data_IF_637687916078
#
_entry.id   IF_637687916078
#
_cell.length_a   1.000
_cell.length_b   1.000
_cell.length_c   1.000
_cell.angle_alpha   90.00
_cell.angle_beta   90.00
_cell.angle_gamma   90.00
#
_symmetry.space_group_name_H-M   'P 1'
#
loop_
_entity.id
_entity.type
_entity.pdbx_description
1 polymer ?
#
# COMPACT_ATOMS: atom_id res chain seq x y z
N UNK A 1 26.00 -15.74 -19.66
CA UNK A 1 24.25 -15.78 -19.36
C UNK A 1 24.01 -14.83 -20.86
N UNK A 2 23.01 -15.92 -21.52
CA UNK A 2 21.85 -14.83 -22.27
C UNK A 2 20.84 -13.93 -21.51
N UNK A 3 20.75 -12.97 -21.90
CA UNK A 3 20.19 -11.36 -21.60
C UNK A 3 19.34 -11.92 -20.50
N UNK A 4 18.22 -12.84 -20.89
CA UNK A 4 17.05 -13.36 -20.15
C UNK A 4 16.93 -13.31 -19.01
N UNK A 5 18.07 -14.51 -18.71
CA UNK A 5 18.45 -15.04 -17.35
C UNK A 5 19.57 -14.60 -16.44
N UNK A 6 19.86 -13.16 -16.81
CA UNK A 6 20.24 -12.12 -16.16
C UNK A 6 19.23 -11.61 -15.66
N UNK A 7 18.09 -11.24 -16.11
CA UNK A 7 17.41 -10.14 -15.84
C UNK A 7 16.22 -11.11 -15.00
N UNK A 8 15.81 -12.47 -15.14
CA UNK A 8 15.36 -13.16 -14.28
C UNK A 8 15.93 -13.74 -13.04
N UNK A 9 17.29 -13.69 -12.84
CA UNK A 9 18.12 -13.66 -11.79
C UNK A 9 17.87 -12.89 -10.81
N UNK A 10 18.21 -11.53 -11.88
CA UNK A 10 17.54 -10.09 -10.75
C UNK A 10 16.31 -10.25 -10.13
N UNK A 11 15.35 -10.56 -11.18
CA UNK A 11 13.72 -10.57 -10.81
C UNK A 11 13.83 -11.53 -9.54
N UNK A 12 13.86 -12.88 -9.53
CA UNK A 12 14.15 -13.92 -8.32
C UNK A 12 14.31 -13.49 -7.03
N UNK A 13 15.81 -12.53 -7.33
CA UNK A 13 16.74 -12.02 -6.07
C UNK A 13 15.79 -10.69 -5.65
N UNK A 14 14.79 -10.37 -6.11
CA UNK A 14 13.86 -9.12 -5.65
C UNK A 14 14.63 -7.82 -5.89
N UNK A 15 15.64 -7.68 -6.58
CA UNK A 15 17.10 -6.49 -6.71
C UNK A 15 15.65 -5.58 -8.40
N UNK A 16 14.68 -5.31 -7.76
CA UNK A 16 14.34 -4.18 -9.03
C UNK A 16 14.84 -3.39 -9.17
N UNK A 17 15.50 -2.60 -8.63
CA UNK A 17 16.40 -1.13 -8.51
C UNK A 17 17.49 -1.38 -10.29
N UNK A 18 18.18 -2.76 -10.30
CA UNK A 18 18.67 -3.08 -11.46
C UNK A 18 17.84 -3.21 -12.98
N UNK A 19 16.70 -2.75 -12.84
CA UNK A 19 15.57 -2.66 -14.11
C UNK A 19 15.62 -1.05 -14.06
N UNK A 20 16.16 -0.01 -13.09
CA UNK A 20 15.94 1.31 -13.56
C UNK A 20 16.69 1.72 -14.29
N UNK A 21 16.63 2.50 -14.92
CA UNK A 21 16.92 3.08 -16.45
C UNK A 21 18.03 2.14 -17.19
N UNK A 22 17.10 0.60 -17.46
CA UNK A 22 17.64 -0.18 -18.27
C UNK A 22 16.90 -0.52 -19.30
N UNK A 23 16.86 -0.18 -20.59
CA UNK A 23 15.72 -0.37 -21.35
C UNK A 23 15.61 -2.01 -21.94
N UNK A 24 16.91 -2.77 -21.76
CA UNK A 24 16.88 -4.11 -22.06
C UNK A 24 15.71 -4.92 -20.61
N UNK A 25 16.37 -4.72 -19.72
CA UNK A 25 15.35 -5.20 -18.24
C UNK A 25 13.73 -4.48 -18.25
N UNK A 26 14.01 -3.26 -18.68
CA UNK A 26 12.45 -2.40 -19.43
C UNK A 26 11.40 -3.70 -20.19
N UNK A 27 12.08 -3.93 -21.19
CA UNK A 27 11.43 -5.19 -22.32
C UNK A 27 11.42 -6.27 -21.57
N UNK A 28 12.10 -6.87 -20.65
CA UNK A 28 12.01 -8.17 -20.20
C UNK A 28 10.60 -8.07 -18.89
N UNK A 29 10.42 -7.20 -18.34
CA UNK A 29 9.45 -7.05 -17.45
C UNK A 29 8.05 -6.56 -17.89
N UNK A 30 7.74 -5.75 -19.28
CA UNK A 30 7.03 -5.91 -20.05
C UNK A 30 6.60 -7.09 -20.69
N UNK A 31 7.08 -7.73 -21.26
CA UNK A 31 7.23 -8.87 -22.03
C UNK A 31 6.88 -10.64 -20.85
N UNK A 32 6.95 -10.06 -19.42
CA UNK A 32 6.61 -11.06 -18.51
C UNK A 32 5.24 -10.57 -18.73
N UNK A 33 4.62 -9.28 -18.46
CA UNK A 33 3.23 -9.26 -18.54
C UNK A 33 2.68 -9.54 -19.70
N UNK A 34 3.36 -9.61 -20.79
CA UNK A 34 2.46 -10.09 -22.13
C UNK A 34 2.29 -11.51 -22.01
N UNK A 35 3.12 -12.10 -21.76
CA UNK A 35 3.27 -13.55 -21.99
C UNK A 35 2.56 -14.19 -20.63
N UNK A 36 1.15 -14.13 -20.39
CA UNK A 36 0.14 -14.70 -19.77
C UNK A 36 -0.86 -15.34 -20.35
N UNK A 37 -1.46 -16.30 -19.71
CA UNK A 37 -3.12 -16.86 -20.78
C UNK A 37 -3.53 -16.55 -22.14
N UNK A 38 -4.11 -15.94 -22.11
CA UNK A 38 -4.44 -15.61 -24.37
C UNK A 38 -3.87 -14.31 -24.38
N UNK A 39 -3.20 -13.08 -23.69
CA UNK A 39 -2.68 -12.13 -23.85
C UNK A 39 -1.20 -12.38 -24.89
N UNK A 40 -0.78 -13.25 -24.53
CA UNK A 40 0.31 -13.60 -25.48
C UNK A 40 0.01 -13.70 -26.74
N UNK A 41 -1.10 -14.39 -27.13
CA UNK A 41 -1.89 -15.09 -28.95
C UNK A 41 -1.94 -13.36 -29.08
N UNK A 42 -3.02 -12.76 -28.72
CA UNK A 42 -3.26 -11.52 -28.68
C UNK A 42 -2.09 -10.50 -29.18
N UNK A 43 -0.70 -10.64 -28.16
CA UNK A 43 0.37 -9.66 -28.70
C UNK A 43 0.55 -10.56 -30.12
N UNK A 44 1.03 -11.41 -30.07
CA UNK A 44 1.63 -11.98 -31.31
C UNK A 44 0.77 -11.45 -32.11
N UNK A 45 -0.91 -11.68 -32.48
CA UNK A 45 -1.24 -11.72 -33.46
C UNK A 45 -1.48 -10.13 -33.86
N UNK A 46 -1.36 -9.34 -33.36
CA UNK A 46 -1.36 -7.63 -33.39
C UNK A 46 0.04 -7.04 -33.68
N UNK A 47 1.01 -7.92 -33.64
CA UNK A 47 2.52 -7.46 -33.85
C UNK A 47 2.77 -8.13 -34.93
N UNK A 48 2.29 -9.43 -35.60
CA UNK A 48 2.53 -10.17 -36.45
C UNK A 48 3.63 -11.27 -36.09
N UNK A 49 4.24 -10.67 -34.87
CA UNK A 49 5.35 -12.02 -34.53
C UNK A 49 4.70 -13.38 -34.34
N UNK A 50 5.81 -14.48 -35.14
CA UNK A 50 5.71 -15.24 -34.83
C UNK A 50 6.68 -16.13 -34.00
N UNK A 51 6.07 -17.38 -33.06
CA UNK A 51 7.42 -18.26 -32.33
C UNK A 51 7.43 -19.39 -32.51
N UNK A 52 8.25 -19.82 -32.43
CA UNK A 52 8.42 -21.59 -32.59
C UNK A 52 7.91 -22.37 -31.67
N UNK A 53 8.36 -22.04 -30.50
CA UNK A 53 7.36 -22.76 -29.04
C UNK A 53 6.11 -22.40 -28.84
N UNK A 54 5.93 -23.78 -28.87
CA UNK A 54 4.20 -23.75 -27.67
C UNK A 54 4.21 -23.47 -26.51
N UNK A 55 5.44 -23.85 -25.64
CA UNK A 55 5.47 -23.82 -24.50
C UNK A 55 5.80 -22.22 -23.74
N UNK A 56 4.55 -21.61 -22.91
CA UNK A 56 5.22 -20.33 -22.19
C UNK A 56 6.38 -20.11 -21.60
N UNK A 57 7.02 -21.09 -21.12
CA UNK A 57 8.03 -20.69 -20.43
C UNK A 57 9.25 -20.03 -21.38
N UNK A 58 9.30 -21.02 -22.50
CA UNK A 58 9.93 -20.77 -23.84
C UNK A 58 9.98 -19.66 -24.58
N UNK A 59 8.10 -19.40 -24.57
CA UNK A 59 8.02 -18.52 -25.33
C UNK A 59 8.05 -17.00 -24.54
N UNK A 60 8.03 -17.03 -23.65
CA UNK A 60 8.18 -15.35 -22.66
C UNK A 60 10.00 -15.61 -23.12
N UNK A 61 10.95 -16.45 -23.08
CA UNK A 61 12.39 -16.26 -23.33
C UNK A 61 12.27 -15.62 -25.40
N UNK A 62 11.90 -16.41 -26.08
CA UNK A 62 12.06 -16.56 -27.45
C UNK A 62 11.09 -14.77 -27.98
N UNK A 63 9.98 -14.60 -27.35
CA UNK A 63 9.86 -12.92 -27.11
C UNK A 63 10.47 -11.98 -27.08
N UNK A 64 11.07 -12.32 -25.69
CA UNK A 64 12.24 -11.44 -25.47
C UNK A 64 13.10 -11.24 -26.18
N UNK A 65 14.19 -12.17 -26.67
CA UNK A 65 15.31 -12.47 -27.64
C UNK A 65 14.40 -11.65 -28.95
N UNK A 66 13.82 -11.86 -29.41
CA UNK A 66 13.07 -10.79 -30.66
C UNK A 66 13.01 -9.61 -30.67
N UNK A 67 11.98 -9.82 -29.08
CA UNK A 67 11.46 -7.73 -29.00
C UNK A 67 13.38 -7.09 -28.48
N UNK A 68 14.13 -7.98 -28.25
CA UNK A 68 15.71 -6.82 -27.79
C UNK A 68 16.08 -6.41 -28.62
N UNK A 69 15.68 -7.52 -29.79
CA UNK A 69 16.62 -6.52 -31.26
C UNK A 69 16.10 -5.70 -31.69
N UNK A 70 14.50 -5.11 -32.00
CA UNK A 70 13.38 -4.50 -31.73
C UNK A 70 13.55 -2.91 -32.01
N UNK A 71 14.07 -1.83 -32.51
CA UNK A 71 14.18 -0.51 -32.12
C UNK A 71 12.90 0.15 -31.52
N UNK A 72 11.61 -0.24 -31.90
CA UNK A 72 10.19 0.22 -31.61
C UNK A 72 9.89 -0.84 -30.58
N UNK A 73 10.36 -2.04 -29.63
CA UNK A 73 9.82 -3.03 -29.11
C UNK A 73 8.92 -2.34 -28.01
N UNK A 74 9.73 -1.23 -27.17
CA UNK A 74 9.45 -0.89 -26.38
C UNK A 74 7.42 0.17 -26.57
N UNK A 75 7.66 0.96 -27.72
CA UNK A 75 6.29 0.95 -28.00
C UNK A 75 4.88 0.21 -28.64
N UNK A 76 5.42 -1.18 -29.03
CA UNK A 76 4.66 -2.20 -29.25
C UNK A 76 4.02 -2.75 -27.88
N UNK A 77 4.63 -3.41 -26.87
CA UNK A 77 4.93 -3.48 -25.75
C UNK A 77 3.79 -2.06 -24.74
N UNK A 78 4.28 -1.04 -24.92
CA UNK A 78 3.49 -0.37 -24.08
C UNK A 78 1.70 0.26 -24.99
N UNK A 79 2.06 -0.20 -26.22
CA UNK A 79 0.62 0.59 -26.98
C UNK A 79 -0.29 -0.66 -26.48
N UNK A 80 0.07 -1.71 -26.50
CA UNK A 80 -0.89 -3.46 -26.00
C UNK A 80 -0.84 -3.17 -24.69
N UNK A 81 -0.49 -2.75 -24.09
CA UNK A 81 -0.30 -2.55 -22.19
C UNK A 81 -1.66 -1.76 -21.99
N UNK A 82 -1.36 -0.30 -22.40
CA UNK A 82 -2.46 0.59 -22.86
C UNK A 82 -3.83 -0.11 -22.75
N UNK A 83 -3.63 -0.50 -24.41
CA UNK A 83 -5.46 -1.58 -24.83
C UNK A 83 -5.72 -2.31 -23.31
N UNK A 84 -5.03 -3.09 -23.62
CA UNK A 84 -5.49 -4.26 -22.32
C UNK A 84 -6.22 -3.73 -21.04
N UNK A 85 -5.46 -2.53 -20.62
CA UNK A 85 -5.91 -1.76 -19.90
C UNK A 85 -7.36 -1.59 -19.76
N UNK A 86 -7.56 -0.81 -20.75
CA UNK A 86 -8.87 -0.29 -20.89
C UNK A 86 -9.81 -1.87 -20.86
N UNK A 87 -9.74 -2.93 -21.40
CA UNK A 87 -10.45 -3.94 -21.07
C UNK A 87 -10.79 -4.71 -20.21
N UNK A 88 -9.29 -4.49 -18.97
CA UNK A 88 -9.91 -4.92 -18.08
C UNK A 88 -10.56 -4.66 -17.23
N UNK A 89 -10.82 -3.42 -17.10
CA UNK A 89 -11.78 -2.43 -16.21
C UNK A 89 -13.25 -2.60 -16.88
N UNK A 90 -13.12 -2.41 -18.05
CA UNK A 90 -14.60 -2.81 -18.49
C UNK A 90 -14.80 -4.35 -18.80
N UNK A 91 -14.05 -5.24 -18.37
CA UNK A 91 -14.62 -6.36 -18.24
C UNK A 91 -15.23 -6.76 -16.79
N UNK A 92 -14.35 -5.90 -15.92
CA UNK A 92 -14.73 -6.94 -14.86
C UNK A 92 -16.48 -6.35 -14.37
N UNK A 93 -16.89 -5.57 -15.27
CA UNK A 93 -18.57 -5.15 -15.42
C UNK A 93 -18.65 -4.45 -13.99
N UNK A 94 -17.73 -3.57 -12.99
CA UNK A 94 -17.88 -2.94 -11.89
C UNK A 94 -18.48 -1.80 -12.00
N UNK A 95 -19.60 -1.10 -11.62
CA UNK A 95 -20.20 -0.24 -11.25
C UNK A 95 -19.37 0.75 -10.08
N UNK A 96 -18.35 1.39 -11.24
CA UNK A 96 -17.65 2.51 -10.06
C UNK A 96 -18.50 3.58 -8.97
N UNK A 97 -19.45 3.82 -9.73
CA UNK A 97 -20.34 5.20 -9.31
C UNK A 97 -20.84 4.19 -8.07
N UNK A 98 -21.54 3.22 -8.16
CA UNK A 98 -22.63 2.00 -7.25
C UNK A 98 -21.31 2.12 -5.97
N UNK A 99 -20.11 1.63 -6.23
CA UNK A 99 -18.98 1.25 -5.55
C UNK A 99 -18.90 2.39 -4.50
N UNK A 100 -18.31 3.09 -5.05
CA UNK A 100 -17.42 4.38 -4.60
C UNK A 100 -19.26 4.64 -3.06
N UNK A 101 -19.86 4.75 -3.41
CA UNK A 101 -21.64 5.25 -2.48
C UNK A 101 -21.53 3.84 -1.86
N UNK A 102 -21.10 2.73 -2.28
CA UNK A 102 -21.30 1.23 -1.48
C UNK A 102 -20.01 1.48 -0.20
N UNK A 103 -18.66 1.95 -0.30
CA UNK A 103 -17.58 2.45 0.14
C UNK A 103 -18.07 3.09 1.77
N UNK A 104 -19.14 4.18 1.87
CA UNK A 104 -19.89 4.84 2.98
C UNK A 104 -20.34 3.66 3.87
N UNK A 105 -20.88 2.71 3.44
CA UNK A 105 -21.69 1.86 4.20
C UNK A 105 -20.68 1.00 5.08
N UNK A 106 -19.50 1.33 5.16
CA UNK A 106 -18.66 0.46 6.40
C UNK A 106 -18.45 2.02 6.97
N UNK A 107 -18.81 1.47 8.06
CA UNK A 107 -19.05 2.33 9.22
C UNK A 107 -18.02 2.13 10.04
N UNK A 108 -17.49 0.41 10.65
CA UNK A 108 -16.73 0.63 11.57
C UNK A 108 -14.84 -0.07 10.64
N UNK A 109 -14.03 -0.07 10.96
CA UNK A 109 -12.98 -0.58 10.71
C UNK A 109 -11.85 -0.92 11.74
N UNK A 110 -12.16 -2.84 11.47
CA UNK A 110 -11.43 -3.61 12.70
C UNK A 110 -11.25 -4.93 11.83
N UNK A 111 -9.88 -5.48 11.80
CA UNK A 111 -9.99 -6.67 11.57
C UNK A 111 -10.03 -7.84 12.57
N UNK A 112 -10.15 -8.97 11.74
CA UNK A 112 -10.80 -10.18 11.55
C UNK A 112 -9.20 -10.81 11.95
N UNK A 113 -9.25 -12.55 12.38
CA UNK A 113 -8.38 -12.98 12.08
C UNK A 113 -6.93 -12.49 13.43
N UNK A 114 -5.95 -13.18 13.25
CA UNK A 114 -4.63 -12.97 14.24
C UNK A 114 -3.76 -11.57 13.65
N UNK A 115 -2.72 -11.71 14.32
CA UNK A 115 -1.71 -10.41 14.00
C UNK A 115 -1.10 -10.24 12.35
N UNK A 116 -1.27 -11.35 12.43
CA UNK A 116 -1.30 -11.59 10.65
C UNK A 116 -2.24 -11.77 9.76
N UNK A 117 -3.59 -11.19 10.38
CA UNK A 117 -4.26 -11.15 9.57
C UNK A 117 -5.07 -12.56 8.85
N UNK A 118 -5.11 -13.65 9.58
CA UNK A 118 -4.90 -15.02 9.04
C UNK A 118 -6.25 -15.41 9.68
N UNK A 119 -7.08 -15.85 8.92
CA UNK A 119 -8.71 -16.14 9.89
C UNK A 119 -8.05 -17.10 10.26
N UNK A 120 -7.88 -18.33 9.04
CA UNK A 120 -7.78 -19.69 9.38
C UNK A 120 -6.76 -19.96 10.50
N UNK A 121 -5.53 -19.25 10.65
CA UNK A 121 -5.19 -19.59 12.53
C UNK A 121 -5.06 -19.23 13.24
N UNK A 122 -6.08 -18.36 13.37
CA UNK A 122 -7.36 -17.64 14.13
C UNK A 122 -8.02 -18.62 15.16
N UNK A 123 -9.18 -18.78 14.19
CA UNK A 123 -9.76 -20.06 14.36
C UNK A 123 -9.28 -21.19 15.02
N UNK A 124 -8.41 -21.99 14.25
CA UNK A 124 -8.09 -23.20 15.20
C UNK A 124 -6.93 -23.11 16.01
N UNK A 125 -6.21 -21.92 16.36
CA UNK A 125 -5.32 -21.56 17.50
C UNK A 125 -5.97 -20.79 18.80
N UNK A 126 -7.34 -20.41 18.69
CA UNK A 126 -8.38 -20.09 19.54
C UNK A 126 -9.51 -20.59 20.16
N UNK A 127 -9.87 -21.72 19.01
CA UNK A 127 -11.57 -21.91 19.15
C UNK A 127 -11.24 -24.05 19.12
N UNK A 128 -10.56 -24.08 17.67
CA UNK A 128 -10.59 -26.20 17.63
C UNK A 128 -9.69 -26.33 18.52
N UNK A 129 -8.32 -26.14 18.47
CA UNK A 129 -7.30 -26.81 19.85
C UNK A 129 -7.72 -26.06 21.29
N UNK A 130 -8.58 -25.80 21.56
CA UNK A 130 -8.56 -25.39 22.32
C UNK A 130 -10.32 -25.51 23.21
N UNK A 131 -11.30 -25.47 22.85
CA UNK A 131 -12.40 -25.80 23.18
C UNK A 131 -12.64 -27.56 22.90
N UNK A 132 -12.47 -28.33 23.88
CA UNK A 132 -13.08 -29.19 23.82
C UNK A 132 -14.16 -30.04 24.19
N UNK A 133 -14.75 -28.91 24.77
CA UNK A 133 -16.29 -29.12 25.27
C UNK A 133 -17.11 -28.47 24.55
N UNK A 134 -18.22 -29.02 23.76
CA UNK A 134 -19.16 -28.60 22.69
C UNK A 134 -20.20 -27.13 22.67
N UNK A 135 -20.99 -27.23 24.31
CA UNK A 135 -21.71 -26.39 24.36
C UNK A 135 -20.58 -24.89 24.75
N UNK A 136 -19.15 -24.84 25.19
CA UNK A 136 -18.60 -23.46 25.09
C UNK A 136 -18.10 -23.76 23.77
N UNK A 137 -18.37 -24.36 22.82
CA UNK A 137 -18.25 -23.98 21.61
C UNK A 137 -19.11 -23.51 20.90
N UNK A 138 -20.42 -24.20 21.34
CA UNK A 138 -21.78 -23.17 20.75
C UNK A 138 -21.90 -21.82 21.27
N UNK A 139 -21.43 -21.61 22.76
CA UNK A 139 -21.62 -20.38 23.09
C UNK A 139 -20.48 -19.20 22.46
N UNK A 140 -19.22 -19.34 21.37
CA UNK A 140 -18.49 -18.84 21.25
C UNK A 140 -18.62 -18.32 19.58
N UNK A 141 -20.61 -18.95 18.85
CA UNK A 141 -20.84 -18.93 17.37
C UNK A 141 -20.67 -17.84 17.25
N UNK A 142 -21.25 -16.26 18.21
CA UNK A 142 -21.00 -15.15 17.73
C UNK A 142 -20.08 -14.23 17.49
N UNK A 143 -19.08 -14.71 18.57
CA UNK A 143 -18.10 -13.79 18.37
C UNK A 143 -17.14 -14.27 17.62
N UNK A 144 -17.42 -16.12 16.84
CA UNK A 144 -16.82 -16.33 15.75
C UNK A 144 -16.98 -15.65 14.52
N UNK A 145 -18.74 -15.71 14.36
CA UNK A 145 -18.82 -14.87 13.06
C UNK A 145 -18.75 -13.25 13.41
N UNK A 146 -18.52 -12.80 13.95
CA UNK A 146 -18.48 -11.22 14.04
C UNK A 146 -17.29 -10.97 13.97
N UNK A 147 -16.12 -11.85 14.28
CA UNK A 147 -14.71 -11.94 13.57
C UNK A 147 -15.00 -12.15 12.39
N UNK A 148 -15.38 -13.15 11.75
CA UNK A 148 -15.23 -13.44 10.54
C UNK A 148 -15.72 -12.51 10.10
N UNK A 149 -16.98 -11.51 10.08
CA UNK A 149 -17.22 -10.73 9.07
C UNK A 149 -16.39 -9.57 9.50
N UNK A 150 -15.77 -8.59 10.53
CA UNK A 150 -14.93 -7.97 10.40
C UNK A 150 -13.59 -8.21 9.41
N UNK A 151 -13.41 -9.66 9.25
CA UNK A 151 -12.13 -10.11 8.26
C UNK A 151 -12.51 -9.77 6.99
N UNK A 152 -13.93 -10.02 6.42
CA UNK A 152 -14.67 -10.12 5.11
C UNK A 152 -14.47 -8.22 4.83
N UNK A 153 -15.53 -7.83 6.00
CA UNK A 153 -15.47 -5.91 5.55
C UNK A 153 -14.60 -5.51 5.03
N UNK A 154 -13.19 -5.38 6.06
CA UNK A 154 -12.45 -4.89 6.25
C UNK A 154 -11.38 -5.32 4.75
N UNK A 155 -11.23 -6.26 4.24
CA UNK A 155 -10.84 -7.00 3.16
C UNK A 155 -11.72 -6.69 1.95
N UNK A 156 -12.71 -6.46 2.02
CA UNK A 156 -13.77 -5.96 0.93
C UNK A 156 -13.08 -4.44 0.55
N UNK A 157 -13.16 -3.98 2.06
CA UNK A 157 -13.24 -2.82 1.78
C UNK A 157 -11.33 -1.85 1.38
N UNK A 158 -10.64 -2.54 1.58
CA UNK A 158 -9.26 -2.37 1.11
C UNK A 158 -9.03 -2.71 -0.03
N UNK A 159 -9.78 -3.97 -0.38
CA UNK A 159 -9.75 -4.55 -1.66
C UNK A 159 -10.30 -3.29 -2.70
N UNK A 160 -11.24 -2.97 -2.61
CA UNK A 160 -12.03 -2.35 -3.39
C UNK A 160 -11.41 -0.51 -3.40
N UNK A 161 -10.85 0.03 -2.51
CA UNK A 161 -10.35 1.10 -2.34
C UNK A 161 -9.23 1.27 -3.15
N UNK A 162 -8.39 -0.11 -2.97
CA UNK A 162 -7.31 0.16 -4.07
C UNK A 162 -7.56 -0.16 -5.20
N UNK A 163 -8.64 -0.82 -5.65
CA UNK A 163 -8.99 -1.02 -7.17
C UNK A 163 -8.94 0.24 -7.76
N UNK A 164 -9.77 1.43 -7.06
CA UNK A 164 -10.23 2.62 -7.40
C UNK A 164 -9.27 3.07 -7.37
N UNK A 165 -8.42 3.54 -6.21
CA UNK A 165 -7.12 4.48 -6.39
C UNK A 165 -6.03 4.03 -7.31
N UNK A 166 -6.28 2.78 -7.66
CA UNK A 166 -5.40 2.09 -8.56
C UNK A 166 -5.56 3.02 -9.97
N UNK A 167 -6.62 2.80 -9.72
CA UNK A 167 -7.43 3.08 -11.23
C UNK A 167 -7.33 4.95 -11.90
N UNK A 168 -7.40 4.92 -10.64
CA UNK A 168 -6.97 6.47 -10.96
C UNK A 168 -5.35 6.62 -11.32
N UNK A 169 -4.65 6.32 -11.32
CA UNK A 169 -3.24 6.15 -11.71
C UNK A 169 -3.42 5.86 -13.13
N UNK A 170 -4.21 4.16 -13.59
CA UNK A 170 -3.62 3.83 -14.90
C UNK A 170 -4.45 4.60 -15.55
N UNK A 171 -5.43 5.73 -15.60
CA UNK A 171 -5.75 6.48 -16.52
C UNK A 171 -5.34 7.55 -17.06
N UNK A 172 -4.27 7.70 -16.24
CA UNK A 172 -3.32 8.89 -16.65
C UNK A 172 -2.66 8.39 -17.96
N UNK A 173 -2.21 9.38 -19.02
CA UNK A 173 -1.31 9.24 -20.25
C UNK A 173 -0.17 8.95 -19.39
N UNK A 174 0.42 9.08 -18.99
CA UNK A 174 1.62 8.88 -18.41
C UNK A 174 2.22 7.32 -18.04
N UNK A 175 1.22 7.14 -17.91
CA UNK A 175 0.83 5.67 -16.83
C UNK A 175 0.91 4.51 -17.99
N UNK A 176 1.33 3.73 -17.98
CA UNK A 176 1.78 2.30 -18.88
C UNK A 176 0.74 1.26 -17.71
N UNK A 177 0.27 0.44 -17.58
CA UNK A 177 -0.68 -0.63 -16.88
C UNK A 177 0.62 -2.10 -17.04
N UNK A 178 0.94 -2.17 -16.00
CA UNK A 178 1.25 -4.00 -15.66
C UNK A 178 0.01 -4.92 -16.21
N UNK A 179 -0.76 -4.80 -16.64
CA UNK A 179 -2.36 -5.70 -16.58
C UNK A 179 -1.72 -7.31 -16.55
N UNK A 180 -0.76 -7.29 -16.50
CA UNK A 180 -0.40 -8.47 -16.41
C UNK A 180 0.33 -9.23 -14.42
N UNK A 181 0.27 -8.29 -13.68
CA UNK A 181 0.48 -8.71 -12.70
C UNK A 181 1.70 -9.03 -12.20
N UNK A 182 2.62 -8.17 -12.59
CA UNK A 182 3.93 -8.39 -12.53
C UNK A 182 4.09 -8.40 -10.86
N UNK A 183 4.31 -9.22 -10.80
CA UNK A 183 4.80 -9.72 -8.94
C UNK A 183 5.32 -8.26 -8.51
N UNK A 184 4.44 -7.02 -7.89
CA UNK A 184 5.66 -6.14 -7.21
C UNK A 184 5.50 -4.59 -8.20
N UNK A 185 5.37 -5.05 -9.37
CA UNK A 185 4.60 -3.41 -10.40
C UNK A 185 3.42 -3.80 -10.39
N UNK A 186 3.10 -2.38 -10.55
CA UNK A 186 1.38 -2.44 -10.52
C UNK A 186 1.50 -1.45 -12.10
N UNK A 187 2.64 -0.51 -12.20
CA UNK A 187 2.44 0.18 -13.34
C UNK A 187 3.64 1.21 -14.00
N UNK A 188 4.00 1.11 -15.18
CA UNK A 188 5.24 1.88 -15.27
C UNK A 188 4.73 3.47 -15.23
N UNK A 189 5.54 4.18 -14.60
CA UNK A 189 5.75 5.62 -14.44
C UNK A 189 7.05 6.24 -15.96
N UNK A 190 6.77 6.83 -16.56
CA UNK A 190 7.65 7.22 -17.84
C UNK A 190 8.80 5.99 -17.90
N UNK A 191 8.30 4.90 -17.44
CA UNK A 191 9.35 3.62 -17.74
C UNK A 191 10.19 3.56 -16.19
N UNK A 192 9.75 3.85 -15.21
CA UNK A 192 10.04 3.18 -13.78
C UNK A 192 8.81 2.13 -13.64
N UNK A 193 9.22 1.66 -12.82
CA UNK A 193 8.48 0.17 -12.44
C UNK A 193 7.73 0.45 -11.50
N UNK A 194 6.60 0.70 -10.94
CA UNK A 194 6.39 1.43 -9.66
C UNK A 194 5.21 -0.15 -9.00
N UNK A 195 5.30 -0.03 -7.78
CA UNK A 195 4.69 -0.41 -6.47
C UNK A 195 3.68 0.55 -6.28
N UNK A 196 2.56 0.36 -6.28
CA UNK A 196 1.77 1.26 -5.15
C UNK A 196 1.42 1.12 -4.20
N UNK A 197 1.78 1.90 -2.97
CA UNK A 197 1.37 1.62 -1.45
C UNK A 197 0.75 2.83 -1.29
N UNK A 198 -0.82 2.37 -0.83
CA UNK A 198 -1.93 3.12 -0.31
C UNK A 198 -1.85 2.79 1.45
N UNK A 199 -1.73 3.67 2.06
CA UNK A 199 -0.68 3.82 3.14
C UNK A 199 -1.68 4.77 4.54
N UNK A 200 -1.28 4.58 5.88
CA UNK A 200 -1.70 5.71 6.60
C UNK A 200 -0.35 5.91 7.24
N UNK A 201 -0.43 7.54 7.62
CA UNK A 201 0.87 7.91 8.13
C UNK A 201 1.63 6.52 9.48
N UNK A 202 2.20 5.95 9.32
CA UNK A 202 2.77 4.99 10.71
C UNK A 202 2.67 5.79 11.75
N UNK A 203 2.02 4.54 12.50
CA UNK A 203 1.85 5.29 14.18
C UNK A 203 3.02 4.88 15.29
N UNK A 204 3.76 3.98 14.52
CA UNK A 204 5.31 3.64 15.18
C UNK A 204 5.96 5.23 14.78
N UNK A 205 6.22 5.78 13.82
CA UNK A 205 6.69 6.83 13.33
C UNK A 205 6.57 8.27 14.01
N UNK A 206 4.84 8.27 14.25
CA UNK A 206 4.09 9.25 15.11
C UNK A 206 4.71 9.37 16.30
N UNK A 207 4.71 8.07 17.02
CA UNK A 207 5.51 7.69 18.05
C UNK A 207 6.53 8.34 18.81
N UNK A 208 7.85 7.97 18.08
CA UNK A 208 9.11 8.41 17.97
C UNK A 208 9.21 9.73 18.00
N UNK A 209 8.84 10.56 16.80
CA UNK A 209 8.80 12.11 16.59
C UNK A 209 7.79 12.81 17.33
N UNK A 210 7.04 12.40 18.21
CA UNK A 210 6.35 13.44 18.85
C UNK A 210 6.77 12.31 20.33
N UNK A 211 7.54 11.39 20.56
CA UNK A 211 8.42 11.68 21.76
C UNK A 211 9.25 12.62 22.06
N UNK A 212 9.84 12.86 20.51
CA UNK A 212 10.90 14.08 20.60
C UNK A 212 10.32 15.47 20.67
N UNK A 213 9.20 15.87 20.27
CA UNK A 213 8.34 17.16 20.50
C UNK A 213 7.97 17.48 21.46
N UNK A 214 7.64 16.24 22.72
CA UNK A 214 7.13 16.79 23.85
C UNK A 214 7.81 16.23 24.95
N UNK A 215 9.36 15.77 24.63
CA UNK A 215 9.90 15.24 25.43
C UNK A 215 9.86 14.01 26.35
N UNK A 216 8.85 13.64 26.15
CA UNK A 216 8.69 12.05 26.56
C UNK A 216 7.59 11.20 25.74
N UNK A 217 6.83 10.05 26.16
CA UNK A 217 5.87 9.44 25.34
C UNK A 217 4.33 10.09 25.45
N UNK A 218 3.65 10.17 24.55
CA UNK A 218 2.55 10.72 24.62
C UNK A 218 1.30 11.23 25.76
N UNK A 219 1.03 9.11 26.17
CA UNK A 219 0.62 9.13 27.32
C UNK A 219 1.20 9.53 28.46
N UNK A 220 2.28 9.36 28.25
CA UNK A 220 3.19 9.91 30.37
C UNK A 220 2.97 11.44 30.01
N UNK A 221 2.51 12.02 29.12
CA UNK A 221 2.68 13.42 28.76
C UNK A 221 1.25 13.96 29.15
N UNK A 222 0.27 13.13 28.28
CA UNK A 222 -1.33 13.45 28.96
C UNK A 222 -1.54 13.01 30.17
N UNK A 223 -0.73 12.07 30.84
CA UNK A 223 -0.96 12.14 32.44
C UNK A 223 -0.44 12.68 33.29
N UNK A 224 0.62 13.57 32.97
CA UNK A 224 1.13 14.74 33.51
C UNK A 224 0.03 15.61 33.39
N UNK A 225 -0.28 16.30 32.23
CA UNK A 225 -1.11 17.06 32.28
C UNK A 225 -2.40 17.16 32.53
N UNK A 226 -3.11 15.89 32.14
CA UNK A 226 -4.38 15.59 33.27
C UNK A 226 -4.31 15.60 34.80
N UNK A 227 -3.03 15.23 35.58
CA UNK A 227 -2.95 15.33 36.96
C UNK A 227 -2.52 16.51 37.25
N UNK A 228 -2.09 17.41 36.65
CA UNK A 228 -2.36 18.87 36.80
C UNK A 228 -3.52 19.68 36.53
N UNK A 229 -4.20 18.85 35.63
CA UNK A 229 -6.22 19.78 35.84
C UNK A 229 -6.70 18.71 37.02
N UNK A 230 -6.16 17.88 38.08
CA UNK A 230 -6.87 17.17 38.98
C UNK A 230 -7.52 15.70 38.48
N UNK A 231 -7.28 15.32 37.23
CA UNK A 231 -7.46 14.04 36.41
C UNK A 231 -6.76 12.97 37.06
N UNK A 232 -7.27 11.91 37.76
CA UNK A 232 -6.54 10.70 38.03
C UNK A 232 -6.75 9.30 36.80
N UNK A 233 -5.49 8.52 36.62
CA UNK A 233 -5.40 7.77 36.06
C UNK A 233 -5.88 6.34 36.70
N UNK A 234 -6.46 5.37 35.86
CA UNK A 234 -6.48 4.13 35.86
C UNK A 234 -5.56 3.29 35.91
N UNK A 235 -5.13 3.01 36.38
CA UNK A 235 -3.55 1.77 36.06
C UNK A 235 -4.11 0.92 35.40
N UNK A 236 -5.41 0.08 35.59
CA UNK A 236 -5.99 -0.99 35.35
C UNK A 236 -6.09 -1.14 33.65
N UNK A 237 -6.89 0.08 33.03
CA UNK A 237 -6.68 0.19 31.71
C UNK A 237 -5.50 -0.26 31.01
N UNK A 238 -5.78 -0.44 29.72
CA UNK A 238 -4.70 -0.50 28.90
C UNK A 238 -4.34 1.06 27.77
N UNK A 239 -3.07 0.99 27.39
CA UNK A 239 -2.85 1.95 27.24
C UNK A 239 -3.51 2.88 25.86
N UNK A 240 -4.50 2.50 25.34
CA UNK A 240 -5.07 3.03 24.32
C UNK A 240 -6.92 3.16 24.94
N UNK A 241 -7.15 2.54 26.50
CA UNK A 241 -7.94 2.72 26.86
C UNK A 241 -7.58 4.45 27.76
N UNK A 242 -6.60 4.66 28.47
CA UNK A 242 -5.76 5.37 29.17
C UNK A 242 -5.89 6.81 28.44
N UNK A 243 -5.34 6.74 27.03
CA UNK A 243 -5.48 8.03 25.98
C UNK A 243 -6.80 8.39 26.15
N UNK A 244 -7.61 7.16 25.64
CA UNK A 244 -8.84 7.49 25.29
C UNK A 244 -9.46 8.16 26.63
N UNK A 245 -10.04 8.05 27.72
CA UNK A 245 -10.65 8.39 28.78
C UNK A 245 -9.81 9.32 29.25
N UNK A 246 -8.41 9.67 29.42
CA UNK A 246 -7.52 10.83 29.75
C UNK A 246 -8.32 12.17 28.58
N UNK A 247 -8.54 11.81 27.14
CA UNK A 247 -8.91 12.96 26.37
C UNK A 247 -10.47 13.27 26.58
N UNK A 248 -11.01 12.34 26.64
CA UNK A 248 -12.97 12.64 27.03
C UNK A 248 -12.90 13.58 28.13
N UNK A 249 -11.92 12.68 29.78
CA UNK A 249 -12.02 13.68 30.71
C UNK A 249 -11.91 14.88 30.92
N UNK A 250 -10.40 15.49 29.92
CA UNK A 250 -10.41 16.36 30.05
C UNK A 250 -11.06 17.75 29.24
N UNK A 251 -11.79 16.89 27.85
CA UNK A 251 -12.61 17.54 27.18
C UNK A 251 -14.25 18.29 27.88
N UNK A 252 -14.59 17.28 29.12
CA UNK A 252 -15.33 17.30 29.90
C UNK A 252 -15.63 18.92 30.90
N UNK A 253 -14.19 18.87 30.93
CA UNK A 253 -13.72 19.97 32.24
C UNK A 253 -13.44 21.31 31.09
N UNK A 254 -13.33 20.97 29.96
CA UNK A 254 -13.49 22.49 29.22
C UNK A 254 -11.85 22.25 29.23
N UNK A 255 -10.64 21.44 29.12
CA UNK A 255 -8.83 21.48 29.14
C UNK A 255 -8.95 21.64 27.62
N UNK A 256 -9.34 21.67 26.48
CA UNK A 256 -9.69 21.41 25.30
C UNK A 256 -8.33 21.77 24.80
N UNK A 257 -7.70 23.47 25.65
CA UNK A 257 -6.64 23.92 25.35
C UNK A 257 -5.37 22.26 25.21
N UNK A 258 -5.44 21.80 26.32
CA UNK A 258 -4.20 20.24 25.94
C UNK A 258 -4.13 19.56 24.93
N UNK A 259 -5.27 19.60 24.75
CA UNK A 259 -5.73 18.49 23.41
C UNK A 259 -5.93 19.05 22.58
N UNK A 260 -5.53 20.17 21.79
CA UNK A 260 -5.20 21.09 20.94
C UNK A 260 -3.74 21.27 21.07
N UNK A 261 -3.23 21.59 22.26
CA UNK A 261 -1.63 21.12 21.86
C UNK A 261 -1.05 19.77 21.14
N UNK A 262 -1.59 18.95 21.97
CA UNK A 262 -1.31 17.23 21.59
C UNK A 262 -1.69 17.17 19.91
N UNK A 263 -2.91 17.96 19.72
CA UNK A 263 -2.87 17.86 17.76
C UNK A 263 -2.29 18.36 17.56
N UNK A 264 -1.77 19.59 17.85
CA UNK A 264 -0.93 20.01 17.29
C UNK A 264 0.39 20.17 16.87
N UNK A 265 0.83 19.51 18.07
CA UNK A 265 2.44 18.54 17.95
C UNK A 265 2.34 17.27 17.00
N UNK A 266 1.18 16.86 17.20
CA UNK A 266 0.91 15.45 15.59
C UNK A 266 0.73 16.17 14.19
N UNK A 267 0.47 17.25 13.83
CA UNK A 267 0.21 18.15 12.85
C UNK A 267 1.49 18.50 12.48
N UNK A 268 2.33 18.94 13.80
CA UNK A 268 3.99 19.31 13.07
C UNK A 268 4.59 18.10 12.66
N UNK A 269 4.45 16.77 13.26
CA UNK A 269 5.14 15.56 13.04
C UNK A 269 5.04 15.48 11.69
N UNK A 270 3.37 15.50 10.74
CA UNK A 270 3.26 15.46 9.64
C UNK A 270 3.75 16.60 8.86
N UNK A 271 4.02 17.55 9.39
CA UNK A 271 4.20 18.61 8.57
C UNK A 271 5.52 18.77 7.78
N UNK A 272 6.28 17.92 9.15
CA UNK A 272 7.82 17.81 9.29
C UNK A 272 8.40 17.09 8.16
N UNK A 273 7.09 15.25 8.07
CA UNK A 273 7.41 14.71 7.28
C UNK A 273 7.25 14.69 6.16
N UNK A 274 6.55 15.85 5.79
CA UNK A 274 6.25 16.28 4.30
C UNK A 274 7.21 17.43 4.20
N UNK A 275 7.95 18.28 4.81
CA UNK A 275 9.35 18.44 4.63
C UNK A 275 10.45 17.61 3.90
N UNK A 276 10.50 17.07 5.18
CA UNK A 276 11.60 15.83 4.79
C UNK A 276 10.95 14.17 4.38
N UNK A 277 10.29 14.43 3.05
CA UNK A 277 10.30 12.72 2.46
C UNK A 277 11.09 11.94 2.69
N UNK A 278 12.69 12.07 2.46
CA UNK A 278 13.48 11.14 2.39
C UNK A 278 13.61 10.32 4.05
N UNK A 279 13.63 10.89 4.91
CA UNK A 279 13.48 10.55 5.82
C UNK A 279 12.18 9.20 6.29
N UNK A 280 11.05 9.89 6.01
CA UNK A 280 9.63 9.17 5.80
C UNK A 280 9.85 7.67 5.11
N UNK A 281 10.27 7.86 3.85
CA UNK A 281 10.46 6.71 3.13
C UNK A 281 11.70 6.24 3.23
N UNK A 282 13.00 6.82 3.58
CA UNK A 282 13.97 5.44 4.34
C UNK A 282 13.63 4.75 5.58
N UNK A 283 12.50 5.11 6.36
CA UNK A 283 11.97 4.66 7.83
C UNK A 283 10.81 3.16 7.42
N UNK A 284 9.50 3.79 5.86
CA UNK A 284 9.12 2.86 5.73
C UNK A 284 9.51 1.97 5.35
N UNK A 285 10.59 1.91 4.57
CA UNK A 285 11.30 0.23 3.86
C UNK A 285 11.71 -0.30 4.79
N UNK A 286 12.66 0.37 5.79
CA UNK A 286 13.09 0.26 7.10
C UNK A 286 12.35 -0.66 7.87
N UNK A 287 10.81 -0.67 8.36
CA UNK A 287 10.39 -1.07 9.68
C UNK A 287 8.91 -2.01 8.69
N UNK A 288 9.60 -2.60 8.13
CA UNK A 288 8.57 -3.01 6.86
C UNK A 288 7.93 -4.84 7.76
N UNK A 289 6.54 -5.67 7.72
CA UNK A 289 6.72 -6.69 8.72
C UNK A 289 7.07 -7.46 7.02
N UNK A 290 7.61 -8.84 7.72
CA UNK A 290 8.57 -8.96 7.02
C UNK A 290 7.66 -9.91 5.79
N UNK A 291 6.53 -10.41 6.38
CA UNK A 291 5.38 -11.16 5.22
C UNK A 291 5.14 -10.06 4.07
N UNK A 292 5.43 -8.73 3.95
CA UNK A 292 5.42 -7.70 3.15
C UNK A 292 6.34 -6.94 2.81
N UNK A 293 7.82 -7.73 3.02
CA UNK A 293 9.19 -6.70 2.54
C UNK A 293 9.19 -6.91 1.63
N UNK A 294 9.54 -6.31 1.15
CA UNK A 294 10.05 -5.94 -0.85
C UNK A 294 10.58 -4.62 -1.07
N UNK A 295 11.72 -4.85 -2.03
CA UNK A 295 12.42 -3.49 -2.01
C UNK A 295 12.64 -2.90 -3.87
N UNK A 296 11.28 -3.14 -4.49
CA UNK A 296 10.88 -2.69 -5.35
C UNK A 296 11.01 -0.77 -5.68
N UNK A 297 10.41 -0.14 -6.13
CA UNK A 297 10.67 0.92 -6.07
C UNK A 297 8.96 1.11 -6.03
N UNK A 298 8.44 2.53 -4.90
CA UNK A 298 7.19 2.23 -4.40
C UNK A 298 6.78 3.89 -4.75
N UNK A 299 5.61 4.20 -5.21
CA UNK A 299 4.80 5.05 -4.77
C UNK A 299 4.07 5.46 -3.48
N UNK A 300 4.48 5.32 -2.25
CA UNK A 300 3.80 6.15 -1.45
C UNK A 300 2.47 7.12 -1.48
N UNK A 301 0.97 6.34 -1.33
CA UNK A 301 -0.34 7.66 -1.35
C UNK A 301 -0.13 7.23 0.07
N UNK A 302 0.33 8.23 0.86
CA UNK A 302 -0.12 8.88 2.63
C UNK A 302 -1.63 9.54 2.74
N UNK A 303 -2.29 8.17 3.48
CA UNK A 303 -3.28 9.10 3.99
C UNK A 303 -3.11 10.08 5.17
N UNK A 304 -3.76 11.25 5.57
CA UNK A 304 -3.71 11.14 6.67
C UNK A 304 -4.93 12.37 7.30
N UNK A 305 -6.19 11.58 8.18
CA UNK A 305 -6.61 12.69 8.80
C UNK A 305 -6.19 13.17 10.16
N UNK A 306 -6.15 14.69 9.78
CA UNK A 306 -4.97 15.90 11.04
C UNK A 306 -6.22 15.81 11.86
N UNK A 307 -7.21 15.72 11.77
CA UNK A 307 -8.76 15.19 13.18
C UNK A 307 -8.33 14.90 13.80
N UNK A 308 -8.41 13.21 13.55
CA UNK A 308 -8.30 12.10 13.91
C UNK A 308 -7.27 11.45 13.11
N UNK A 309 -6.35 10.93 13.42
CA UNK A 309 -5.43 9.87 12.76
C UNK A 309 -6.29 8.41 12.56
N UNK A 310 -7.13 8.47 13.78
CA UNK A 310 -7.79 6.74 13.83
C UNK A 310 -8.92 6.66 12.44
N UNK A 311 -9.16 7.63 12.35
CA UNK A 311 -10.21 7.92 10.67
C UNK A 311 -9.42 8.11 9.83
N UNK A 312 -8.55 8.25 9.57
CA UNK A 312 -7.51 7.59 8.32
C UNK A 312 -8.03 6.41 7.96
N UNK A 313 -8.36 5.58 7.97
CA UNK A 313 -9.22 4.65 6.77
C UNK A 313 -10.27 5.27 5.93
N UNK A 314 -11.20 6.27 6.41
CA UNK A 314 -12.04 7.14 5.93
C UNK A 314 -11.32 7.23 4.46
N UNK A 315 -10.44 8.26 4.62
CA UNK A 315 -9.77 9.02 2.87
C UNK A 315 -9.35 7.91 2.02
N UNK A 316 -9.36 6.48 2.61
CA UNK A 316 -9.24 5.95 1.18
C UNK A 316 -10.80 6.04 0.26
N UNK A 317 -11.47 6.19 1.16
CA UNK A 317 -13.40 6.66 -0.08
C UNK A 317 -13.06 7.66 -0.34
N UNK A 318 -12.23 8.80 0.64
CA UNK A 318 -12.73 10.30 -0.01
C UNK A 318 -11.70 10.39 -1.67
N UNK A 319 -12.59 10.07 -2.87
CA UNK A 319 -11.86 10.37 -3.89
C UNK A 319 -11.71 12.19 -4.30
N UNK A 320 -12.31 12.45 -3.91
CA UNK A 320 -12.44 13.95 -3.92
C UNK A 320 -11.27 14.86 -3.30
N UNK A 321 -10.50 13.91 -2.79
CA UNK A 321 -9.10 14.81 -1.93
C UNK A 321 -8.14 14.10 -2.69
N UNK A 322 -8.02 12.62 -2.81
CA UNK A 322 -7.12 11.89 -3.55
C UNK A 322 -7.01 12.17 -4.89
N UNK A 323 -8.09 12.09 -5.93
CA UNK A 323 -7.78 11.95 -6.93
C UNK A 323 -7.43 13.55 -7.66
N UNK A 324 -7.67 15.10 -7.11
CA UNK A 324 -6.48 16.36 -7.83
C UNK A 324 -5.34 15.99 -7.38
N UNK A 325 -4.65 15.27 -6.46
CA UNK A 325 -3.57 14.97 -5.76
C UNK A 325 -2.35 13.71 -6.63
N UNK A 326 -3.30 12.68 -6.74
CA UNK A 326 -2.89 11.99 -8.11
C UNK A 326 -2.66 12.38 -9.16
N UNK A 327 -3.47 13.16 -9.66
CA UNK A 327 -3.53 14.01 -10.89
C UNK A 327 -2.11 15.09 -10.89
N UNK A 328 -2.24 15.68 -10.21
CA UNK A 328 -1.35 17.06 -10.10
C UNK A 328 0.10 16.05 -10.01
N UNK A 329 0.88 15.07 -9.31
CA UNK A 329 1.55 14.66 -9.38
C UNK A 329 2.13 14.08 -10.94
N UNK A 330 1.34 13.43 -10.98
CA UNK A 330 1.80 12.59 -12.30
C UNK A 330 1.63 13.73 -13.41
N UNK A 331 1.22 14.49 -13.77
CA UNK A 331 1.23 15.86 -14.54
C UNK A 331 2.49 16.31 -14.51
N UNK A 332 3.15 16.43 -13.12
CA UNK A 332 4.29 17.16 -12.77
C UNK A 332 5.47 15.76 -12.98
N UNK A 333 5.32 14.43 -12.81
CA UNK A 333 6.21 13.34 -12.51
C UNK A 333 7.45 13.66 -13.51
N UNK A 334 8.58 14.00 -13.37
CA UNK A 334 9.65 13.80 -14.10
C UNK A 334 10.93 12.82 -13.31
N UNK A 335 12.19 13.02 -13.98
CA UNK A 335 13.38 11.91 -13.89
C UNK A 335 13.49 12.10 -12.54
N UNK A 336 13.32 13.37 -11.72
CA UNK A 336 13.83 13.85 -10.61
C UNK A 336 12.99 13.69 -9.55
N UNK A 337 11.52 13.30 -10.21
CA UNK A 337 10.87 12.73 -8.88
C UNK A 337 11.07 11.57 -8.20
N UNK A 338 11.16 10.66 -8.46
CA UNK A 338 11.54 9.10 -7.68
C UNK A 338 13.60 9.49 -7.06
N UNK A 339 13.39 9.30 -5.57
CA UNK A 339 14.57 9.65 -4.50
C UNK A 339 15.05 8.02 -4.36
N UNK A 340 15.83 8.10 -4.59
CA UNK A 340 16.82 6.79 -3.94
C UNK A 340 16.96 6.42 -2.72
N UNK A 341 16.44 5.34 -1.82
CA UNK A 341 16.52 5.06 -0.66
C UNK A 341 17.31 4.22 -0.76
N UNK A 342 18.28 4.21 0.26
CA UNK A 342 18.91 3.15 0.57
C UNK A 342 18.43 2.75 2.24
N UNK A 343 18.39 1.58 2.53
CA UNK A 343 17.86 0.66 3.76
C UNK A 343 18.54 -0.29 3.58
N UNK A 344 18.14 -0.89 5.35
CA UNK A 344 18.63 -2.16 5.74
C UNK A 344 16.97 -2.92 6.22
N UNK A 345 17.61 -4.02 5.66
CA UNK A 345 16.66 -5.02 6.57
C UNK A 345 16.92 -6.21 6.79
N UNK A 346 16.71 -6.78 8.15
CA UNK A 346 17.36 -8.12 8.70
C UNK A 346 18.77 -8.43 8.30
N UNK A 347 19.50 -7.46 8.56
CA UNK A 347 21.12 -6.82 8.30
C UNK A 347 21.40 -6.75 7.00
N UNK A 348 20.57 -6.77 6.00
CA UNK A 348 20.79 -7.18 4.60
C UNK A 348 20.58 -5.55 3.76
N UNK A 349 21.46 -4.85 3.20
CA UNK A 349 21.58 -3.40 2.14
C UNK A 349 20.23 -3.85 1.39
N UNK A 350 19.68 -2.99 0.76
CA UNK A 350 18.61 -2.69 0.06
C UNK A 350 18.60 -1.42 -0.91
N UNK A 351 18.34 -1.17 -1.99
CA UNK A 351 17.98 0.07 -2.54
C UNK A 351 16.88 0.02 -3.26
N UNK A 352 16.18 1.11 -3.95
CA UNK A 352 14.53 1.36 -4.15
C UNK A 352 14.77 2.67 -4.82
N UNK A 353 14.25 3.29 -5.70
CA UNK A 353 13.63 4.60 -6.08
C UNK A 353 12.54 4.50 -5.26
N UNK A 354 12.24 5.48 -4.87
CA UNK A 354 10.41 6.07 -3.78
C UNK A 354 10.15 7.24 -4.02
N UNK A 355 8.98 7.79 -4.09
CA UNK A 355 8.43 9.15 -3.70
C UNK A 355 6.84 9.08 -2.97
N UNK A 356 6.46 10.10 -2.26
CA UNK A 356 5.21 9.99 -2.04
C UNK A 356 4.21 11.36 -2.53
N UNK A 357 3.11 10.76 -2.26
CA UNK A 357 1.87 11.66 -2.65
C UNK A 357 1.04 11.63 -1.46
N UNK A 358 0.81 12.92 -0.62
CA UNK A 358 -0.07 12.75 1.00
C UNK A 358 -0.96 13.47 0.59
N UNK A 359 -2.13 13.23 0.86
CA UNK A 359 -3.51 13.38 0.80
C UNK A 359 -4.20 13.54 2.67
N UNK A 360 -3.96 15.20 3.31
CA UNK A 360 -3.83 15.25 4.26
C UNK A 360 -5.15 16.60 4.37
N UNK A 361 -6.36 15.44 5.48
CA UNK A 361 -7.97 16.17 5.29
C UNK A 361 -7.44 17.12 7.02
#
# INVERSE_FOLDING_TARGET
MKNFEKWDKEFRSQNLFAFNFNEKALIWLKVRAVCRGSQIQQFLKNTGITLYSSKMAEQNAELFEILETMPNAMQLLDSFLNERNHEWYNAMGVDEECLKNDLYKVHHYAWGGDQNNSLDKYLVSRYVKVISNYDDLLNKQNEIADNAWNYVQTSWYNNWTSYLIESLFKRHKNVISAVGEIKSVDFFLNNYPIDLKVTFFPNQYMEEKLKVKLGKRELTWLKQRAKDAGISVDRTQTDSQQLYTLSEKLSEIGRNDILEELRNKRKEVVSDAQSNVLELMTWLYANQGEMRFGAENRLFLILVDSTDMKDSWKMKRAFALIEPKVKEYLDNFNEESLKEINFKFKGNQYKSLSDVIFVVK
#
